data_IF_537316700147
#
_entry.id   IF_537316700147
#
_cell.length_a   1.000
_cell.length_b   1.000
_cell.length_c   1.000
_cell.angle_alpha   90.00
_cell.angle_beta   90.00
_cell.angle_gamma   90.00
#
_symmetry.space_group_name_H-M   'P 1'
#
loop_
_entity.id
_entity.type
_entity.pdbx_description
1 polymer ?
#
# COMPACT_ATOMS: atom_id res chain seq x y z
N UNK A 1 8.08 -23.57 14.87
CA UNK A 1 7.94 -23.35 15.22
C UNK A 1 7.14 -23.67 14.71
N UNK A 2 7.09 -23.39 14.87
CA UNK A 2 6.71 -23.37 14.24
C UNK A 2 5.90 -22.72 14.31
N UNK A 3 5.70 -22.30 14.45
CA UNK A 3 4.99 -21.65 14.30
C UNK A 3 3.89 -22.05 14.51
N UNK A 4 2.93 -22.05 14.78
CA UNK A 4 2.00 -22.83 14.15
C UNK A 4 1.36 -23.14 15.14
N UNK A 5 1.18 -23.36 15.44
CA UNK A 5 0.12 -24.03 16.19
C UNK A 5 -0.28 -22.95 17.52
N UNK A 6 0.02 -22.25 18.35
CA UNK A 6 -0.57 -21.69 18.77
C UNK A 6 -0.95 -20.57 18.11
N UNK A 7 -1.43 -20.65 16.74
CA UNK A 7 -2.29 -19.56 16.43
C UNK A 7 -3.20 -19.94 16.39
N UNK A 8 -3.53 -21.27 16.76
CA UNK A 8 -5.26 -21.46 16.77
C UNK A 8 -6.08 -21.23 17.82
N UNK A 9 -5.53 -21.12 19.02
CA UNK A 9 -6.03 -20.48 19.86
C UNK A 9 -6.44 -18.78 20.31
N UNK A 10 -5.73 -18.36 19.06
CA UNK A 10 -5.57 -16.61 19.29
C UNK A 10 -7.34 -16.21 18.28
N UNK A 11 -7.45 -17.48 17.68
CA UNK A 11 -8.45 -17.33 16.52
C UNK A 11 -9.94 -16.67 17.55
N UNK A 12 -9.77 -16.86 18.72
CA UNK A 12 -10.95 -16.64 19.49
C UNK A 12 -11.00 -15.31 19.81
N UNK A 13 -9.80 -14.77 20.09
CA UNK A 13 -10.31 -13.48 20.27
C UNK A 13 -9.60 -12.46 19.27
N UNK A 14 -9.44 -13.00 17.77
CA UNK A 14 -9.21 -12.24 16.84
C UNK A 14 -10.01 -11.27 16.54
N UNK A 15 -11.41 -11.44 16.52
CA UNK A 15 -12.50 -9.89 15.71
C UNK A 15 -11.82 -9.03 16.72
N UNK A 16 -11.81 -9.06 17.59
CA UNK A 16 -11.45 -7.24 18.09
C UNK A 16 -9.95 -6.93 17.87
N UNK A 17 -8.82 -7.32 17.50
CA UNK A 17 -7.73 -7.27 17.31
C UNK A 17 -6.75 -7.39 15.95
N UNK A 18 -7.87 -7.79 15.09
CA UNK A 18 -7.79 -8.23 13.78
C UNK A 18 -7.85 -7.62 12.39
N UNK A 19 -7.33 -6.23 12.87
CA UNK A 19 -7.87 -5.14 12.03
C UNK A 19 -6.35 -4.81 11.12
N UNK A 20 -5.21 -5.20 11.78
CA UNK A 20 -3.91 -5.36 11.23
C UNK A 20 -3.70 -7.02 10.06
N UNK A 21 -3.12 -6.63 9.10
CA UNK A 21 -2.88 -7.38 8.57
C UNK A 21 -1.17 -7.48 7.38
N UNK A 22 -1.03 -8.48 7.27
CA UNK A 22 0.17 -8.15 6.56
C UNK A 22 -0.09 -9.05 4.80
N UNK A 23 0.63 -8.81 3.63
CA UNK A 23 0.85 -9.08 3.23
C UNK A 23 2.21 -8.26 1.74
N UNK A 24 2.09 -9.52 0.33
CA UNK A 24 3.85 -9.06 -0.13
C UNK A 24 2.44 -8.62 -1.52
N UNK A 25 3.11 -7.22 -1.87
CA UNK A 25 2.76 -6.83 -3.21
C UNK A 25 3.41 -6.62 -3.95
N UNK A 26 3.37 -6.26 -5.20
CA UNK A 26 4.13 -6.02 -6.05
C UNK A 26 4.19 -4.37 -6.14
N UNK A 27 5.13 -3.27 -5.53
CA UNK A 27 4.86 -2.25 -5.50
C UNK A 27 5.71 -1.01 -6.49
N UNK A 28 5.21 -0.34 -7.07
CA UNK A 28 5.98 0.54 -8.50
C UNK A 28 5.60 1.94 -7.94
N UNK A 29 6.52 2.86 -8.73
CA UNK A 29 6.26 4.32 -7.78
C UNK A 29 5.66 5.24 -9.57
N UNK A 30 4.99 6.38 -9.31
CA UNK A 30 4.39 7.36 -10.06
C UNK A 30 4.81 8.72 -9.89
N UNK A 31 4.73 9.62 -10.79
CA UNK A 31 5.03 10.72 -10.51
C UNK A 31 4.05 11.30 -11.54
N UNK A 32 4.15 12.86 -11.44
CA UNK A 32 2.82 13.53 -12.00
C UNK A 32 3.10 13.53 -14.03
N UNK A 33 4.74 13.28 -13.77
CA UNK A 33 4.70 12.89 -15.26
C UNK A 33 4.06 11.83 -16.07
N UNK A 34 3.45 10.77 -14.96
CA UNK A 34 2.92 9.74 -15.93
C UNK A 34 1.59 10.07 -15.75
N UNK A 35 1.29 10.46 -14.48
CA UNK A 35 -0.74 10.49 -14.31
C UNK A 35 -1.17 11.90 -14.51
N UNK A 36 -0.52 12.12 -14.43
CA UNK A 36 -1.18 14.11 -13.68
C UNK A 36 -0.87 14.34 -12.43
N UNK A 37 -2.09 15.21 -12.42
CA UNK A 37 -2.00 15.92 -10.73
C UNK A 37 -3.05 15.24 -10.01
N UNK A 38 -4.19 15.09 -10.30
CA UNK A 38 -5.54 14.54 -9.66
C UNK A 38 -5.87 13.43 -9.73
N UNK A 39 -5.98 12.58 -8.43
CA UNK A 39 -6.16 11.16 -7.87
C UNK A 39 -7.72 11.03 -8.20
N UNK A 40 -7.91 9.32 -7.96
CA UNK A 40 -9.06 9.08 -8.62
C UNK A 40 -10.41 9.46 -7.80
N UNK A 41 -9.51 10.12 -6.08
CA UNK A 41 -10.40 10.74 -5.24
C UNK A 41 -10.98 12.05 -5.67
N UNK A 42 -9.62 12.94 -6.45
CA UNK A 42 -10.33 14.29 -6.88
C UNK A 42 -9.37 15.08 -5.78
N UNK A 43 -8.37 14.81 -4.82
CA UNK A 43 -7.44 15.46 -4.54
C UNK A 43 -6.15 15.63 -5.71
N UNK A 44 -5.46 16.34 -4.73
CA UNK A 44 -4.33 16.38 -5.69
C UNK A 44 -3.33 15.23 -5.39
N UNK A 45 -2.48 14.80 -6.13
CA UNK A 45 -1.54 14.14 -5.73
C UNK A 45 -0.26 14.74 -4.43
N UNK A 46 0.00 13.64 -3.57
CA UNK A 46 0.62 14.23 -2.69
C UNK A 46 1.79 12.94 -2.39
N UNK A 47 2.70 13.73 -1.23
CA UNK A 47 3.59 12.75 -1.10
C UNK A 47 2.97 12.02 -0.35
N UNK A 48 3.05 10.52 0.22
CA UNK A 48 1.97 9.81 1.30
C UNK A 48 1.18 9.30 0.86
N UNK A 49 1.05 9.48 -1.03
CA UNK A 49 -0.33 8.58 -1.30
C UNK A 49 0.08 7.86 -2.21
N UNK A 50 -0.73 6.58 -2.03
CA UNK A 50 -0.41 5.39 -3.03
C UNK A 50 -2.00 5.17 -3.82
N UNK A 51 -1.86 4.61 -5.24
CA UNK A 51 -2.61 3.69 -5.78
C UNK A 51 -3.02 2.40 -5.69
N UNK A 52 -4.08 2.17 -5.41
CA UNK A 52 -4.36 0.82 -5.61
C UNK A 52 -5.61 0.18 -5.62
N UNK A 53 -5.74 -1.02 -6.09
CA UNK A 53 -7.01 -1.43 -6.62
C UNK A 53 -7.94 -2.24 -5.89
N UNK A 54 -7.29 -3.34 -5.44
CA UNK A 54 -7.64 -3.83 -4.05
C UNK A 54 -8.14 -3.38 -2.64
N UNK A 55 -7.59 -2.13 -2.30
CA UNK A 55 -8.27 -1.75 -1.07
C UNK A 55 -9.05 -0.15 -0.85
N UNK A 56 -10.05 -0.28 -0.24
CA UNK A 56 -10.81 0.97 -0.18
C UNK A 56 -10.15 2.30 0.28
N UNK A 57 -10.38 3.38 -0.58
CA UNK A 57 -9.59 4.59 -0.71
C UNK A 57 -9.83 4.75 1.01
N UNK A 58 -8.83 5.63 1.42
CA UNK A 58 -8.26 6.15 2.97
C UNK A 58 -7.67 4.80 3.72
N UNK A 59 -7.67 3.55 3.49
CA UNK A 59 -6.97 2.77 3.84
C UNK A 59 -5.55 3.06 3.94
N UNK A 60 -4.97 3.02 5.05
CA UNK A 60 -3.54 3.13 5.36
C UNK A 60 -2.61 1.95 5.70
N UNK A 61 -1.88 2.10 4.46
CA UNK A 61 -0.68 0.67 4.27
C UNK A 61 0.58 1.52 4.85
N UNK A 62 1.41 0.53 5.47
CA UNK A 62 3.03 0.87 5.97
C UNK A 62 4.01 0.12 5.09
N UNK A 63 4.62 0.55 4.64
CA UNK A 63 5.91 0.21 3.97
C UNK A 63 6.99 0.65 4.15
N UNK A 64 8.13 -0.11 4.17
CA UNK A 64 9.51 0.07 4.91
C UNK A 64 9.55 1.20 5.86
N UNK A 65 8.20 0.83 6.64
CA UNK A 65 8.09 1.58 7.91
C UNK A 65 7.53 3.15 7.54
N UNK A 66 7.13 3.22 6.14
CA UNK A 66 6.66 4.65 6.00
C UNK A 66 5.27 4.34 5.51
N UNK A 67 4.09 5.33 6.26
CA UNK A 67 2.79 5.05 6.43
C UNK A 67 2.18 5.98 5.29
N UNK A 68 1.54 5.30 4.28
CA UNK A 68 0.61 5.86 3.18
C UNK A 68 -0.70 5.83 3.14
N UNK A 69 -1.59 6.47 2.54
CA UNK A 69 -2.92 6.06 2.24
C UNK A 69 -2.88 5.82 0.94
N UNK A 70 -4.35 4.98 0.72
CA UNK A 70 -4.81 4.83 -0.43
C UNK A 70 -5.99 6.03 -1.03
N UNK A 71 -5.49 6.81 -2.07
CA UNK A 71 -6.44 8.01 -2.93
C UNK A 71 -6.11 7.86 -4.02
N UNK A 72 -5.84 6.70 -4.61
CA UNK A 72 -5.89 6.57 -6.72
C UNK A 72 -5.95 5.25 -6.40
N UNK A 73 -6.19 4.92 -8.15
CA UNK A 73 -6.35 3.59 -8.16
C UNK A 73 -5.22 3.34 -9.73
N UNK A 74 -4.65 2.00 -9.89
CA UNK A 74 -3.61 1.57 -10.65
C UNK A 74 -4.06 1.29 -11.74
N UNK A 75 -3.21 1.54 -13.09
CA UNK A 75 -3.55 0.93 -13.96
C UNK A 75 -3.91 -0.66 -14.24
N UNK A 76 -2.82 -1.26 -13.43
CA UNK A 76 -2.45 -2.79 -12.91
C UNK A 76 -3.01 -3.02 -11.54
N UNK A 77 -4.09 -4.24 -11.80
CA UNK A 77 -4.66 -4.84 -10.41
C UNK A 77 -3.43 -5.93 -9.40
N UNK A 78 -3.61 -5.73 -8.51
CA UNK A 78 -2.84 -6.45 -7.53
C UNK A 78 -1.13 -5.42 -7.09
N UNK A 79 -1.11 -4.32 -7.56
CA UNK A 79 -0.17 -3.64 -7.45
C UNK A 79 -0.08 -2.63 -6.51
N UNK A 80 1.18 -1.96 -5.47
CA UNK A 80 0.63 -0.83 -4.88
C UNK A 80 1.37 0.37 -5.86
N UNK A 81 1.11 1.41 -6.13
CA UNK A 81 1.69 2.45 -6.87
C UNK A 81 1.80 3.56 -6.01
N UNK A 82 3.08 4.08 -5.64
CA UNK A 82 3.92 4.77 -4.82
C UNK A 82 3.78 6.35 -5.16
N UNK A 83 3.34 7.50 -5.33
CA UNK A 83 3.60 8.55 -5.70
C UNK A 83 4.59 8.91 -4.88
N UNK A 84 5.60 9.64 -6.10
CA UNK A 84 7.07 10.59 -5.83
C UNK A 84 7.48 11.71 -6.70
N UNK A 85 7.66 12.49 -6.10
CA UNK A 85 7.93 13.37 -6.72
C UNK A 85 8.66 13.92 -7.74
N UNK A 86 10.10 12.93 -7.65
CA UNK A 86 11.21 13.43 -8.24
C UNK A 86 11.42 11.84 -9.33
N UNK A 87 11.52 12.14 -10.12
CA UNK A 87 11.56 11.34 -11.05
C UNK A 87 12.46 10.44 -11.27
N UNK A 88 13.59 10.59 -10.93
CA UNK A 88 15.10 9.88 -10.87
C UNK A 88 14.55 9.32 -9.08
N UNK A 89 13.73 9.69 -7.94
CA UNK A 89 13.57 8.39 -7.24
C UNK A 89 12.47 7.26 -7.90
N UNK A 90 11.41 7.62 -9.12
CA UNK A 90 10.59 6.88 -9.07
C UNK A 90 11.75 5.65 -9.55
N UNK A 91 12.43 6.19 -10.45
CA UNK A 91 13.04 5.23 -11.65
C UNK A 91 13.96 4.39 -10.71
N UNK A 92 14.61 5.02 -9.66
CA UNK A 92 15.44 4.42 -8.97
C UNK A 92 14.82 2.90 -8.16
N UNK A 93 13.34 3.49 -7.57
CA UNK A 93 12.63 2.38 -7.01
C UNK A 93 12.24 1.58 -7.90
N UNK A 94 12.00 1.81 -8.52
CA UNK A 94 11.47 0.79 -10.27
C UNK A 94 10.27 -0.04 -9.84
N UNK A 95 10.39 -1.73 -10.01
CA UNK A 95 9.44 -2.46 -9.70
C UNK A 95 9.67 -3.50 -8.60
N UNK A 96 9.22 -3.22 -7.36
CA UNK A 96 9.46 -4.33 -6.33
C UNK A 96 8.73 -5.08 -5.93
N UNK A 97 8.71 -6.62 -5.18
CA UNK A 97 7.72 -7.23 -4.15
C UNK A 97 8.07 -6.31 -2.53
N UNK A 98 7.52 -5.99 -1.79
CA UNK A 98 7.33 -5.44 -0.57
C UNK A 98 6.42 -6.27 0.31
N UNK A 99 6.75 -6.14 1.65
CA UNK A 99 5.82 -6.68 2.51
C UNK A 99 5.18 -5.19 3.15
N UNK A 100 3.91 -5.36 3.10
CA UNK A 100 2.81 -4.47 3.50
C UNK A 100 2.07 -4.91 4.23
N UNK A 101 2.26 -3.56 5.45
CA UNK A 101 1.12 -4.01 6.46
C UNK A 101 0.02 -2.95 6.43
N UNK A 102 -1.19 -3.69 6.54
CA UNK A 102 -2.32 -3.00 6.15
C UNK A 102 -2.77 -2.65 7.77
N UNK A 103 -3.03 -1.08 7.99
CA UNK A 103 -3.87 -0.71 9.47
C UNK A 103 -4.89 -0.98 9.15
N UNK A 104 -6.04 -1.57 10.37
CA UNK A 104 -7.20 -1.13 9.92
C UNK A 104 -7.91 -0.81 11.06
#
# INVERSE_FOLDING_TARGET
>A
MRRKLLTILFTLLAPFAAHAEWLIAECSAYTPYDCGTITATGETVHVGGVACNFLPFGTVVVIDGVEYIVNDRCGIDGCIDIFMESYEDAIQFGRQYKEVYIKR
#
